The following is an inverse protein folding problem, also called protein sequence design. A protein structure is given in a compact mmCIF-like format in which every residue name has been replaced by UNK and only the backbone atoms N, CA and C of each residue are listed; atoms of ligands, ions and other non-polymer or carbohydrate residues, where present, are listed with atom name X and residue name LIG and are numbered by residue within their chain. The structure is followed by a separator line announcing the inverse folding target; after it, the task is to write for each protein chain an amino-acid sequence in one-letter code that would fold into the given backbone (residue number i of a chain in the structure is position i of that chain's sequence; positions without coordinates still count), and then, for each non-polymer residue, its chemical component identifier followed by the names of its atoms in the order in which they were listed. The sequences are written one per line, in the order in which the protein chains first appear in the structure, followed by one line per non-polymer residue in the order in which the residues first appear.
data_IF_682314082222
#
_entry.id   IF_682314082222
#
_cell.length_a   1.000
_cell.length_b   1.000
_cell.length_c   1.000
_cell.angle_alpha   90.00
_cell.angle_beta   90.00
_cell.angle_gamma   90.00
#
_symmetry.space_group_name_H-M   'P 1'
#
loop_
_entity.id
_entity.type
_entity.pdbx_description
1 polymer ?
#
# COMPACT_ATOMS: atom_id res chain seq x y z
N UNK A 1 17.10 -10.63 4.02
CA UNK A 1 16.77 -9.40 4.61
C UNK A 1 15.67 -8.80 4.47
N UNK A 2 15.13 -8.38 5.73
CA UNK A 2 13.81 -7.31 5.65
C UNK A 2 13.96 -6.53 4.91
N UNK A 3 13.12 -6.12 3.67
CA UNK A 3 13.14 -4.80 2.62
C UNK A 3 12.87 -3.64 3.87
N UNK A 4 13.36 -2.19 3.39
CA UNK A 4 13.62 -1.60 3.65
C UNK A 4 12.34 -0.87 3.20
N UNK A 5 11.77 0.08 3.39
CA UNK A 5 10.65 1.00 3.22
C UNK A 5 11.66 2.66 3.30
N UNK A 6 11.76 3.00 2.09
CA UNK A 6 12.48 4.57 2.09
C UNK A 6 11.12 5.08 1.67
N UNK A 7 10.96 5.73 2.76
CA UNK A 7 9.77 6.98 3.02
C UNK A 7 9.82 8.22 3.44
N UNK A 8 9.19 9.40 2.92
CA UNK A 8 9.06 10.51 3.04
C UNK A 8 7.69 10.57 3.78
N UNK A 9 7.00 9.58 3.64
CA UNK A 9 5.76 9.40 4.22
C UNK A 9 5.03 8.03 3.62
N UNK A 10 4.17 8.79 1.93
CA UNK A 10 3.52 8.14 1.61
C UNK A 10 3.86 6.49 0.65
N UNK A 11 2.83 5.79 0.73
CA UNK A 11 3.89 4.56 0.04
C UNK A 11 3.38 4.71 -1.60
N UNK A 12 2.26 5.47 -1.89
CA UNK A 12 1.52 5.99 -3.43
C UNK A 12 1.31 7.22 -3.85
N UNK A 13 1.94 8.07 -4.95
CA UNK A 13 1.75 9.34 -5.28
C UNK A 13 -0.16 9.53 -4.96
N UNK A 14 -0.48 10.33 -5.12
CA UNK A 14 -1.97 11.34 -5.30
C UNK A 14 -2.09 11.40 -7.27
N UNK A 15 -3.30 10.13 -7.14
CA UNK A 15 -3.32 10.14 -8.71
C UNK A 15 -4.48 11.11 -9.22
N UNK A 16 -3.72 12.32 -9.17
CA UNK A 16 -4.11 13.67 -9.33
C UNK A 16 -5.22 13.61 -10.93
N UNK A 17 -4.23 13.30 -12.05
CA UNK A 17 -4.16 13.04 -13.16
C UNK A 17 -5.82 11.89 -13.46
N UNK A 18 -6.00 11.64 -12.41
CA UNK A 18 -7.21 10.03 -12.42
C UNK A 18 -8.77 10.51 -11.90
N UNK A 19 -8.37 11.17 -10.81
CA UNK A 19 -9.23 11.25 -9.39
C UNK A 19 -9.37 12.48 -8.65
N UNK A 20 -10.07 13.12 -7.86
CA UNK A 20 -10.07 13.83 -7.50
C UNK A 20 -9.80 13.58 -5.78
N UNK A 21 -9.83 12.64 -5.82
CA UNK A 21 -9.66 11.81 -4.17
C UNK A 21 -8.20 11.41 -4.11
N UNK A 22 -7.77 11.27 -2.33
CA UNK A 22 -6.29 10.59 -2.33
C UNK A 22 -6.59 9.06 -2.62
N UNK A 23 -4.91 9.02 -2.15
CA UNK A 23 -5.07 7.93 -2.16
C UNK A 23 -5.37 6.73 -1.04
N UNK A 24 -5.47 7.65 0.16
CA UNK A 24 -6.07 7.01 1.42
C UNK A 24 -7.97 7.10 1.01
N UNK A 25 -8.36 7.71 0.86
CA UNK A 25 -9.66 7.63 0.17
C UNK A 25 -9.76 6.02 -0.57
N UNK A 26 -9.12 6.28 -1.34
CA UNK A 26 -9.69 5.04 -2.55
C UNK A 26 -8.86 3.98 -1.55
N UNK A 27 -7.79 3.50 -0.98
CA UNK A 27 -7.88 2.38 -0.36
C UNK A 27 -8.83 2.24 0.61
N UNK A 28 -9.44 3.44 1.63
CA UNK A 28 -10.15 3.06 2.62
C UNK A 28 -11.71 2.43 2.22
N UNK A 29 -11.97 2.71 1.22
CA UNK A 29 -13.15 2.46 0.36
C UNK A 29 -13.02 0.72 -0.53
N UNK A 30 -11.69 0.67 -0.84
CA UNK A 30 -11.61 -0.57 -1.83
C UNK A 30 -11.13 -1.53 -1.10
N UNK A 31 -10.32 -1.45 0.28
CA UNK A 31 -9.61 -2.59 0.69
C UNK A 31 -10.27 -2.91 2.30
N UNK A 32 -10.40 -3.83 2.87
CA UNK A 32 -10.72 -4.48 4.16
C UNK A 32 -9.25 -4.55 5.27
N UNK A 33 -8.86 -3.41 5.68
CA UNK A 33 -7.44 -3.14 6.45
C UNK A 33 -7.56 -4.50 7.19
N UNK A 34 -8.42 -4.80 8.11
CA UNK A 34 -8.55 -6.30 9.36
C UNK A 34 -7.96 -7.89 8.17
N UNK A 35 -8.62 -7.59 6.70
CA UNK A 35 -8.06 -9.01 6.32
C UNK A 35 -7.13 -8.62 5.68
N UNK A 36 -6.69 -7.50 5.30
CA UNK A 36 -5.21 -7.54 4.36
C UNK A 36 -4.06 -7.74 4.99
N UNK A 37 -4.36 -7.09 5.97
CA UNK A 37 -3.21 -7.33 7.41
C UNK A 37 -3.09 -8.79 7.88
N UNK A 38 -4.04 -9.58 7.56
CA UNK A 38 -3.64 -10.94 7.64
C UNK A 38 -2.84 -11.68 6.49
N UNK A 39 -2.61 -11.10 6.08
CA UNK A 39 -2.69 -11.68 4.52
C UNK A 39 -0.90 -12.10 4.12
N UNK A 40 -0.21 -11.05 4.62
CA UNK A 40 1.13 -10.81 4.09
C UNK A 40 1.85 -10.95 5.09
N UNK A 41 2.37 -11.60 6.44
CA UNK A 41 2.70 -11.56 7.29
C UNK A 41 2.71 -10.28 8.06
N UNK A 42 4.18 -10.05 8.17
CA UNK A 42 4.66 -8.68 9.13
C UNK A 42 3.89 -7.22 7.87
N UNK A 43 3.81 -7.76 6.92
CA UNK A 43 3.59 -6.67 5.74
C UNK A 43 2.00 -6.06 6.07
N UNK A 44 2.17 -4.83 6.35
CA UNK A 44 0.93 -4.57 6.93
C UNK A 44 0.99 -2.87 6.52
N UNK A 45 -0.54 -2.74 6.45
CA UNK A 45 -1.20 -1.13 5.73
C UNK A 45 -1.18 -0.74 7.61
N UNK A 46 -1.19 0.63 7.62
CA UNK A 46 -1.35 1.43 8.45
C UNK A 46 -2.58 1.86 8.70
N UNK A 47 -3.14 1.58 9.98
CA UNK A 47 -4.71 2.23 10.24
C UNK A 47 -4.89 3.58 10.72
N UNK A 48 -3.73 3.91 10.83
CA UNK A 48 -3.83 5.62 10.98
C UNK A 48 -3.45 6.36 9.92
N UNK A 49 -2.36 5.85 8.68
CA UNK A 49 -2.84 6.35 7.35
C UNK A 49 -2.46 5.30 6.62
N UNK A 50 -3.50 5.02 5.61
CA UNK A 50 -3.83 4.14 4.93
C UNK A 50 -3.06 4.37 3.38
N UNK A 51 -2.18 4.96 3.20
CA UNK A 51 -0.99 5.56 2.26
C UNK A 51 0.19 5.03 3.30
N UNK A 52 0.26 4.15 3.90
CA UNK A 52 1.93 4.21 5.01
C UNK A 52 1.66 2.53 4.86
N UNK A 53 2.60 1.90 4.40
CA UNK A 53 3.38 0.52 4.85
C UNK A 53 4.66 0.21 5.77
N UNK A 54 4.16 -0.71 6.31
CA UNK A 54 4.78 -1.18 7.71
C UNK A 54 4.89 -2.63 7.79
N UNK A 55 6.45 -2.54 8.04
CA UNK A 55 6.99 -3.73 8.51
C UNK A 55 7.56 -4.16 9.61
N UNK A 56 6.40 -4.93 10.22
CA UNK A 56 6.19 -5.31 12.06
C UNK A 56 7.15 -5.43 12.17
N UNK A 57 8.48 -6.72 11.66
CA UNK A 57 9.41 -7.07 11.92
C UNK A 57 10.36 -8.15 11.27
N UNK A 58 9.87 -9.13 10.42
CA UNK A 58 10.04 -10.03 9.37
C UNK A 58 9.48 -10.41 8.56
N UNK A 59 8.44 -9.18 7.82
CA UNK A 59 8.42 -9.28 6.59
C UNK A 59 9.31 -9.18 5.34
N UNK A 60 9.38 -9.90 4.43
CA UNK A 60 10.01 -10.32 3.03
C UNK A 60 9.97 -9.20 2.50
N UNK A 61 10.68 -8.87 1.16
CA UNK A 61 10.50 -8.32 -0.16
C UNK A 61 9.48 -8.67 -0.46
N UNK A 62 9.16 -9.87 -0.58
CA UNK A 62 8.30 -10.45 -1.21
C UNK A 62 6.79 -10.12 -0.72
N UNK A 63 6.49 -10.35 0.42
CA UNK A 63 5.85 -9.73 1.17
C UNK A 63 5.26 -8.33 1.30
N UNK A 64 6.00 -7.91 0.81
CA UNK A 64 5.82 -5.96 0.88
C UNK A 64 5.66 -5.64 -0.74
N UNK A 65 5.61 -6.62 -1.80
CA UNK A 65 5.71 -6.65 -2.77
C UNK A 65 4.69 -7.27 -3.53
N UNK A 66 4.08 -8.22 -2.73
CA UNK A 66 2.60 -8.83 -2.35
C UNK A 66 1.26 -7.94 -1.86
N UNK A 67 1.64 -7.41 -1.00
CA UNK A 67 0.73 -6.29 -0.36
C UNK A 67 0.57 -5.23 -1.22
N UNK A 68 1.70 -4.54 -2.00
CA UNK A 68 1.58 -3.65 -2.64
C UNK A 68 0.90 -3.89 -4.10
N UNK A 69 0.90 -5.14 -4.07
CA UNK A 69 0.00 -5.40 -5.46
C UNK A 69 -1.55 -5.44 -5.40
N UNK A 70 -1.51 -6.24 -3.97
CA UNK A 70 -2.88 -6.40 -3.37
C UNK A 70 -3.58 -5.14 -3.75
N UNK A 71 -2.83 -3.92 -3.09
CA UNK A 71 -3.49 -2.82 -2.83
C UNK A 71 -3.95 -2.21 -4.21
N UNK A 72 -2.94 -2.46 -5.31
CA UNK A 72 -3.43 -1.53 -6.32
C UNK A 72 -4.09 -2.48 -7.34
N UNK A 73 -3.98 -3.73 -7.50
CA UNK A 73 -4.99 -4.41 -7.90
C UNK A 73 -6.69 -4.29 -7.19
N UNK A 74 -6.87 -4.05 -5.88
CA UNK A 74 -7.83 -3.81 -5.69
C UNK A 74 -8.64 -2.46 -6.04
N UNK A 75 -7.72 -1.32 -5.91
CA UNK A 75 -7.96 0.02 -5.84
C UNK A 75 -8.37 -0.03 -7.57
N UNK A 76 -7.78 -0.73 -8.32
CA UNK A 76 -8.03 -0.65 -9.63
C UNK A 76 -9.76 -1.33 -10.06
N UNK A 77 -9.89 -2.26 -9.39
CA UNK A 77 -10.90 -2.71 -9.66
C UNK A 77 -12.26 -2.39 -9.10
N UNK A 78 -12.26 -1.12 -8.02
CA UNK A 78 -12.94 -1.01 -7.59
C UNK A 78 -13.00 0.82 -8.27
N UNK A 79 -11.99 1.19 -8.03
CA UNK A 79 -12.21 2.89 -8.98
C UNK A 79 -11.72 3.27 -10.38
N UNK A 80 -11.35 1.98 -10.67
CA UNK A 80 -10.24 2.23 -11.90
C UNK A 80 -9.36 3.20 -12.02
N UNK A 81 -8.35 3.47 -10.90
CA UNK A 81 -7.23 4.16 -10.49
C UNK A 81 -6.12 3.54 -10.58
N UNK A 82 -5.28 3.73 -11.59
CA UNK A 82 -4.00 3.52 -11.04
C UNK A 82 -3.02 3.87 -10.45
N UNK A 83 -2.87 3.24 -9.15
CA UNK A 83 -1.69 3.61 -8.73
C UNK A 83 -0.24 3.39 -8.99
N UNK A 84 0.44 4.66 -8.61
CA UNK A 84 1.82 4.56 -8.85
C UNK A 84 2.72 4.80 -7.33
N UNK A 85 3.41 4.16 -7.28
CA UNK A 85 4.68 4.33 -5.95
C UNK A 85 5.06 5.22 -5.87
N UNK A 86 5.53 5.66 -4.96
CA UNK A 86 6.02 7.01 -4.98
C UNK A 86 7.08 6.65 -3.91
N UNK A 87 7.64 5.64 -2.70
CA UNK A 87 8.60 5.43 -2.14
C UNK A 87 9.50 4.21 -3.22
N UNK A 88 10.78 4.21 -2.55
CA UNK A 88 11.52 2.92 -2.79
C UNK A 88 12.31 2.01 -2.13
N UNK A 89 11.53 0.92 -2.90
CA UNK A 89 11.85 -0.23 -1.87
C UNK A 89 13.54 -0.73 -2.36
N UNK A 90 13.84 -0.89 -1.16
CA UNK A 90 15.28 -1.14 -0.68
C UNK A 90 15.73 -2.50 -0.18
N UNK A 91 16.08 -3.70 -0.91
CA UNK A 91 16.72 -4.95 -0.35
C UNK A 91 18.05 -4.88 0.21
#
# INVERSE_FOLDING_TARGET
QPIRVKTSGSTFKNPVYQTDKKVWELIKESIDINKVNKMFGDAILSEKHYNFLINKEKASSKDMKSLINFIKENVYKKTQVNLELEIVLVE
#
